data_IF_871727658420
#
_entry.id   IF_871727658420
#
_cell.length_a   1.000
_cell.length_b   1.000
_cell.length_c   1.000
_cell.angle_alpha   90.00
_cell.angle_beta   90.00
_cell.angle_gamma   90.00
#
_symmetry.space_group_name_H-M   'P 1'
#
loop_
_entity.id
_entity.type
_entity.pdbx_description
1 polymer ?
#
# COMPACT_ATOMS: atom_id res chain seq x y z
N UNK A 1 -9.25 -27.60 -10.65
CA UNK A 1 -7.73 -27.67 -10.52
C UNK A 1 -6.75 -28.43 -9.21
N UNK A 2 -6.02 -29.33 -9.64
CA UNK A 2 -4.80 -30.24 -8.03
C UNK A 2 -3.70 -30.04 -9.10
N UNK A 3 -2.52 -29.40 -8.00
CA UNK A 3 -1.66 -29.56 -8.71
C UNK A 3 -0.79 -30.01 -7.07
N UNK A 4 0.29 -31.17 -7.37
CA UNK A 4 0.85 -31.68 -6.50
C UNK A 4 2.52 -31.78 -6.98
N UNK A 5 3.33 -32.13 -5.68
CA UNK A 5 4.81 -31.73 -6.35
C UNK A 5 5.01 -31.51 -7.16
N UNK A 6 4.96 -29.59 -7.75
CA UNK A 6 4.82 -29.27 -8.33
C UNK A 6 6.23 -27.78 -8.61
N UNK A 7 6.82 -28.21 -9.57
CA UNK A 7 8.22 -26.96 -9.49
C UNK A 7 7.97 -25.89 -10.80
N UNK A 8 7.74 -25.31 -10.63
CA UNK A 8 7.73 -23.76 -11.48
C UNK A 8 8.53 -23.02 -11.06
N UNK A 9 9.96 -23.02 -12.12
CA UNK A 9 11.23 -21.99 -12.19
C UNK A 9 11.13 -21.45 -13.24
N UNK A 10 12.25 -19.94 -12.74
CA UNK A 10 12.47 -19.14 -14.07
C UNK A 10 11.21 -18.77 -14.75
N UNK A 11 10.26 -18.57 -14.17
CA UNK A 11 9.28 -17.48 -15.43
C UNK A 11 9.33 -16.53 -15.17
N UNK A 12 8.99 -15.77 -16.63
CA UNK A 12 9.02 -14.50 -16.34
C UNK A 12 8.05 -14.35 -17.55
N UNK A 13 6.90 -13.40 -17.39
CA UNK A 13 5.93 -12.93 -18.00
C UNK A 13 5.71 -11.46 -17.50
N UNK A 14 5.84 -10.59 -19.07
CA UNK A 14 5.68 -9.45 -19.21
C UNK A 14 4.24 -9.11 -18.78
N UNK A 15 3.43 -8.22 -18.22
CA UNK A 15 2.02 -8.23 -18.27
C UNK A 15 1.23 -9.01 -17.72
N UNK A 16 1.61 -9.70 -16.88
CA UNK A 16 1.22 -11.25 -16.55
C UNK A 16 1.02 -11.58 -15.20
N UNK A 17 -0.53 -12.23 -14.82
CA UNK A 17 -0.20 -13.35 -13.51
C UNK A 17 -0.19 -15.04 -14.18
N UNK A 18 0.36 -15.33 -12.79
CA UNK A 18 0.60 -16.93 -12.82
C UNK A 18 -0.64 -17.85 -13.10
N UNK A 19 -1.32 -18.14 -12.20
CA UNK A 19 -2.42 -18.50 -11.68
C UNK A 19 -3.66 -17.95 -11.71
N UNK A 20 -4.99 -18.09 -12.67
CA UNK A 20 -6.18 -17.79 -12.32
C UNK A 20 -7.46 -18.52 -12.21
N UNK A 21 -8.45 -18.14 -11.75
CA UNK A 21 -9.20 -19.01 -11.72
C UNK A 21 -10.76 -17.75 -12.51
N UNK A 22 -11.58 -18.54 -13.47
CA UNK A 22 -12.97 -18.20 -13.09
C UNK A 22 -14.05 -18.55 -12.37
N UNK A 23 -15.15 -18.48 -12.88
CA UNK A 23 -16.56 -18.85 -11.77
C UNK A 23 -16.53 -20.19 -11.36
N UNK A 24 -17.23 -20.27 -9.83
CA UNK A 24 -17.09 -21.42 -8.99
C UNK A 24 -15.19 -22.52 -9.14
N UNK A 25 -14.19 -21.55 -9.44
CA UNK A 25 -13.08 -22.11 -9.80
C UNK A 25 -12.18 -22.57 -8.46
N UNK A 26 -11.82 -23.83 -8.55
CA UNK A 26 -11.30 -24.37 -7.00
C UNK A 26 -10.37 -25.04 -7.26
N UNK A 27 -8.98 -24.75 -7.40
CA UNK A 27 -7.28 -24.59 -6.92
C UNK A 27 -7.04 -25.43 -5.48
N UNK A 28 -6.56 -26.11 -6.00
CA UNK A 28 -5.77 -27.24 -4.65
C UNK A 28 -4.26 -27.19 -5.19
N UNK A 29 -3.07 -26.55 -4.78
CA UNK A 29 -1.56 -26.90 -4.65
C UNK A 29 -1.16 -27.42 -2.93
N UNK A 30 -0.35 -28.62 -3.70
CA UNK A 30 0.01 -28.96 -2.47
C UNK A 30 1.59 -29.46 -2.61
N UNK A 31 2.89 -29.23 -1.56
CA UNK A 31 4.15 -29.83 -1.68
C UNK A 31 4.55 -29.08 -3.16
N UNK A 32 4.63 -28.35 -3.11
CA UNK A 32 5.10 -27.77 -4.45
C UNK A 32 6.04 -26.46 -4.45
N UNK A 33 6.81 -25.72 -5.19
CA UNK A 33 7.76 -24.59 -5.21
C UNK A 33 7.80 -23.93 -6.12
N UNK A 34 7.28 -22.65 -6.30
CA UNK A 34 7.20 -21.19 -7.07
C UNK A 34 9.11 -20.90 -6.43
N UNK A 35 9.53 -20.91 -7.73
CA UNK A 35 11.20 -20.18 -7.52
C UNK A 35 11.42 -19.22 -8.40
N UNK A 36 12.40 -18.35 -7.99
CA UNK A 36 12.21 -17.42 -9.35
C UNK A 36 11.60 -16.77 -10.19
N UNK A 37 10.11 -16.44 -10.07
CA UNK A 37 9.37 -16.79 -10.80
C UNK A 37 8.96 -14.56 -11.17
N UNK A 38 8.55 -14.14 -12.06
CA UNK A 38 8.36 -12.77 -12.44
C UNK A 38 7.13 -12.61 -13.00
N UNK A 39 6.21 -12.09 -12.01
CA UNK A 39 4.30 -12.12 -12.61
C UNK A 39 4.37 -10.76 -12.35
N UNK A 40 3.75 -9.91 -13.06
CA UNK A 40 3.26 -8.32 -12.75
C UNK A 40 2.56 -8.39 -11.83
N UNK A 41 1.33 -8.76 -11.81
CA UNK A 41 0.31 -9.52 -11.48
C UNK A 41 0.25 -10.74 -9.97
N UNK A 42 1.54 -11.01 -10.27
CA UNK A 42 1.56 -11.94 -8.63
C UNK A 42 1.62 -13.30 -9.37
N UNK A 43 1.57 -14.54 -8.60
CA UNK A 43 1.65 -15.71 -8.78
C UNK A 43 0.16 -16.40 -8.75
N UNK A 44 -0.94 -15.21 -8.05
CA UNK A 44 -2.11 -15.33 -7.64
C UNK A 44 -2.75 -14.10 -7.69
N UNK A 45 -3.54 -13.68 -9.05
CA UNK A 45 -4.37 -12.68 -9.26
C UNK A 45 -5.77 -12.94 -8.79
N UNK A 46 -6.49 -11.95 -7.95
CA UNK A 46 -7.82 -11.89 -7.75
C UNK A 46 -8.13 -10.21 -8.33
N UNK A 47 -8.98 -10.54 -9.27
CA UNK A 47 -9.90 -9.62 -9.71
C UNK A 47 -11.37 -9.99 -10.24
N UNK A 48 -12.22 -9.79 -8.86
CA UNK A 48 -13.57 -10.67 -8.70
C UNK A 48 -14.76 -10.05 -9.58
N UNK A 49 -14.71 -8.88 -10.37
CA UNK A 49 -15.64 -8.37 -10.55
C UNK A 49 -16.49 -8.97 -11.55
N UNK A 50 -17.81 -9.61 -10.79
CA UNK A 50 -18.37 -10.51 -11.30
C UNK A 50 -18.38 -12.20 -11.07
N UNK A 51 -16.96 -12.41 -10.92
CA UNK A 51 -16.61 -13.86 -10.18
C UNK A 51 -16.91 -13.90 -8.79
N UNK A 52 -17.08 -15.13 -8.79
CA UNK A 52 -17.67 -15.64 -7.48
C UNK A 52 -17.46 -17.43 -7.40
N UNK A 53 -17.18 -17.92 -5.94
CA UNK A 53 -17.05 -19.35 -6.06
C UNK A 53 -15.28 -19.40 -5.93
N UNK A 54 -14.35 -18.21 -6.07
CA UNK A 54 -13.03 -18.46 -5.85
C UNK A 54 -12.45 -19.34 -4.78
N UNK A 55 -12.14 -20.49 -4.56
CA UNK A 55 -11.51 -21.07 -3.83
C UNK A 55 -10.40 -21.67 -3.84
N UNK A 56 -9.07 -21.48 -3.29
CA UNK A 56 -7.59 -21.76 -3.54
C UNK A 56 -7.13 -22.47 -2.14
N UNK A 57 -6.86 -23.44 -2.35
CA UNK A 57 -5.71 -24.54 -1.32
C UNK A 57 -4.61 -24.39 -1.30
N UNK A 58 -3.41 -23.62 -0.84
CA UNK A 58 -2.33 -24.08 -1.17
C UNK A 58 -2.06 -24.98 0.26
N UNK A 59 -0.98 -26.00 0.57
CA UNK A 59 -0.47 -26.43 1.36
C UNK A 59 0.72 -26.19 1.54
N UNK A 60 2.06 -26.65 2.50
CA UNK A 60 2.89 -27.28 2.04
C UNK A 60 3.47 -26.46 0.85
N UNK A 61 4.30 -25.44 0.81
CA UNK A 61 4.40 -25.35 -0.36
C UNK A 61 5.42 -24.15 -0.26
N UNK A 62 6.29 -24.31 -1.16
CA UNK A 62 7.08 -22.86 -1.04
C UNK A 62 7.83 -21.76 -2.05
N UNK A 63 8.07 -20.33 -1.61
CA UNK A 63 7.70 -19.63 -2.66
C UNK A 63 9.31 -18.45 -2.17
N UNK A 64 10.08 -19.04 -3.33
CA UNK A 64 11.18 -17.92 -3.14
C UNK A 64 11.58 -17.36 -4.69
N UNK A 65 12.35 -16.18 -3.87
CA UNK A 65 12.72 -15.34 -4.79
C UNK A 65 12.02 -14.72 -6.03
N UNK A 66 10.28 -14.41 -5.61
CA UNK A 66 9.39 -14.45 -6.74
C UNK A 66 9.32 -12.47 -6.86
N UNK A 67 9.07 -12.47 -7.78
CA UNK A 67 9.26 -10.65 -8.10
C UNK A 67 7.59 -10.76 -8.81
N UNK A 68 7.33 -8.85 -8.69
CA UNK A 68 6.04 -8.29 -8.87
C UNK A 68 5.91 -6.83 -8.95
N UNK A 69 5.08 -6.02 -9.20
CA UNK A 69 4.68 -4.76 -9.10
C UNK A 69 4.02 -4.46 -7.72
N UNK A 70 3.16 -5.31 -7.26
CA UNK A 70 2.46 -5.42 -6.26
C UNK A 70 1.98 -6.74 -5.84
N UNK A 71 1.91 -7.53 -4.67
CA UNK A 71 1.84 -9.01 -4.29
C UNK A 71 2.34 -10.02 -4.70
N UNK A 72 3.94 -10.37 -4.75
CA UNK A 72 4.42 -11.17 -5.59
C UNK A 72 3.74 -12.55 -5.57
N UNK A 73 3.16 -12.95 -4.21
CA UNK A 73 2.44 -14.15 -4.46
C UNK A 73 1.02 -13.75 -5.03
N UNK A 74 0.08 -13.10 -4.22
CA UNK A 74 -0.96 -12.57 -3.84
C UNK A 74 -1.19 -10.94 -4.26
N UNK A 75 -1.90 -10.73 -5.18
CA UNK A 75 -1.89 -9.18 -5.46
C UNK A 75 -3.55 -9.36 -6.03
N UNK A 76 -4.73 -8.63 -4.92
CA UNK A 76 -6.04 -8.22 -5.08
C UNK A 76 -6.31 -6.98 -5.58
N UNK A 77 -6.85 -7.21 -6.62
CA UNK A 77 -7.22 -5.75 -7.42
C UNK A 77 -8.43 -5.27 -6.72
N UNK A 78 -9.45 -6.61 -7.14
CA UNK A 78 -10.63 -5.97 -6.46
C UNK A 78 -11.24 -7.36 -5.98
N UNK A 79 -12.06 -6.79 -5.01
CA UNK A 79 -12.88 -8.09 -4.17
C UNK A 79 -14.24 -7.95 -3.84
N UNK A 80 -15.72 -8.49 -4.43
CA UNK A 80 -16.82 -8.69 -4.10
C UNK A 80 -17.05 -9.58 -3.03
N UNK A 81 -17.77 -9.39 -1.73
CA UNK A 81 -17.55 -10.23 -0.71
C UNK A 81 -18.07 -11.72 -1.45
N UNK A 82 -17.88 -12.86 -0.90
CA UNK A 82 -19.07 -13.38 -1.16
C UNK A 82 -18.09 -14.66 -0.33
N UNK A 83 -19.38 -15.54 0.83
CA UNK A 83 -19.61 -16.17 1.21
C UNK A 83 -18.67 -17.79 1.14
N UNK A 84 -18.74 -18.29 0.08
CA UNK A 84 -18.24 -19.15 -0.52
C UNK A 84 -16.64 -18.79 -0.89
N UNK A 85 -16.24 -18.15 -1.16
CA UNK A 85 -15.10 -17.95 -1.37
C UNK A 85 -13.50 -17.90 -0.16
N UNK A 86 -12.60 -18.67 -0.41
CA UNK A 86 -11.47 -18.83 0.19
C UNK A 86 -10.16 -18.96 0.10
N UNK A 87 -9.26 -18.09 -0.17
CA UNK A 87 -7.69 -18.40 0.10
C UNK A 87 -7.09 -18.83 0.99
N UNK A 88 -6.47 -19.62 0.84
CA UNK A 88 -5.93 -20.46 2.11
C UNK A 88 -4.51 -20.44 1.87
N UNK A 89 -3.37 -20.44 2.65
CA UNK A 89 -2.17 -20.78 2.36
C UNK A 89 -1.52 -21.63 4.12
N UNK A 90 -1.41 -22.50 3.96
CA UNK A 90 -1.65 -23.85 5.26
C UNK A 90 0.27 -23.60 5.44
N UNK A 91 1.17 -24.08 6.11
CA UNK A 91 2.36 -24.54 6.55
C UNK A 91 3.02 -24.24 5.44
N UNK A 92 2.99 -23.06 5.22
CA UNK A 92 3.76 -22.28 3.55
C UNK A 92 5.27 -22.05 3.94
N UNK A 93 6.22 -21.57 3.18
CA UNK A 93 7.39 -20.45 3.65
C UNK A 93 7.23 -19.34 2.38
N UNK A 94 7.30 -18.02 2.96
CA UNK A 94 7.60 -17.91 2.08
C UNK A 94 9.11 -16.91 2.11
N UNK A 95 10.15 -16.65 1.15
CA UNK A 95 11.50 -16.45 1.21
C UNK A 95 11.71 -15.30 0.39
N UNK A 96 12.49 -14.48 0.60
CA UNK A 96 13.22 -13.66 -0.66
C UNK A 96 12.36 -12.98 -1.43
N UNK A 97 10.93 -12.90 -1.76
CA UNK A 97 9.70 -12.78 -2.19
C UNK A 97 10.30 -10.69 -2.15
N UNK A 98 9.92 -10.32 -3.82
CA UNK A 98 9.51 -8.77 -3.37
C UNK A 98 8.79 -8.25 -4.22
N UNK A 99 8.17 -7.16 -3.95
CA UNK A 99 7.36 -6.14 -4.77
C UNK A 99 7.76 -5.10 -5.15
N UNK A 100 7.69 -4.00 -6.16
CA UNK A 100 8.57 -2.85 -6.48
C UNK A 100 7.80 -1.98 -5.72
N UNK A 101 6.49 -2.09 -5.66
CA UNK A 101 5.45 -1.18 -4.77
C UNK A 101 4.95 -1.71 -3.33
N UNK A 102 4.40 -2.45 -3.32
CA UNK A 102 3.09 -2.95 -2.28
C UNK A 102 3.59 -3.97 -1.59
N UNK A 103 3.36 -4.47 -0.63
CA UNK A 103 3.17 -6.06 -0.54
C UNK A 103 4.07 -7.00 -0.85
N UNK A 104 5.22 -7.15 -0.52
CA UNK A 104 6.07 -8.15 -0.65
C UNK A 104 5.67 -9.38 -0.82
N UNK A 105 5.00 -9.94 0.35
CA UNK A 105 4.19 -11.36 -0.72
C UNK A 105 2.69 -11.09 -1.27
N UNK A 106 1.83 -10.33 -0.35
CA UNK A 106 0.28 -9.82 -0.71
C UNK A 106 -0.20 -8.67 -0.56
N UNK A 107 -0.80 -8.01 -1.64
CA UNK A 107 -1.48 -6.75 -2.03
C UNK A 107 -2.42 -6.68 -1.99
N UNK A 108 -3.66 -6.04 -1.41
CA UNK A 108 -4.77 -5.97 -1.41
C UNK A 108 -5.31 -4.34 -1.33
N UNK A 109 -6.33 -3.72 -2.12
CA UNK A 109 -7.31 -2.82 -2.17
C UNK A 109 -8.55 -3.00 -1.59
N UNK A 110 -8.97 -4.64 -1.63
CA UNK A 110 -10.26 -4.91 -1.28
C UNK A 110 -10.61 -4.80 0.27
N UNK A 111 -11.85 -4.06 0.94
CA UNK A 111 -12.20 -3.77 1.90
C UNK A 111 -12.50 -5.02 2.71
N UNK A 112 -12.79 -6.47 2.27
CA UNK A 112 -12.82 -7.53 2.68
C UNK A 112 -12.36 -8.62 2.32
N UNK A 113 -10.86 -8.53 2.06
CA UNK A 113 -9.88 -9.57 1.76
C UNK A 113 -9.81 -10.31 3.18
N UNK A 114 -10.06 -9.66 4.50
CA UNK A 114 -10.09 -10.49 6.02
C UNK A 114 -10.91 -11.30 5.69
N UNK A 115 -11.88 -11.67 5.56
CA UNK A 115 -13.06 -12.77 4.91
C UNK A 115 -12.55 -13.62 3.91
N UNK A 116 -11.33 -13.40 3.14
CA UNK A 116 -11.01 -13.97 1.70
C UNK A 116 -9.71 -14.84 1.88
N UNK A 117 -8.97 -14.28 2.69
CA UNK A 117 -7.33 -14.70 3.01
C UNK A 117 -7.12 -14.91 4.24
N UNK A 118 -6.69 -16.11 4.02
CA UNK A 118 -5.98 -16.75 5.28
C UNK A 118 -4.54 -17.73 5.15
N UNK A 119 -3.44 -17.02 6.46
CA UNK A 119 -2.16 -17.64 6.57
C UNK A 119 -2.24 -18.70 7.44
N UNK A 120 -2.02 -19.89 7.45
CA UNK A 120 -2.19 -20.84 8.90
C UNK A 120 -0.65 -21.43 8.64
N UNK A 121 -0.27 -21.45 10.08
CA UNK A 121 1.28 -21.45 10.03
C UNK A 121 1.98 -21.16 8.85
N UNK A 122 2.13 -20.23 8.46
CA UNK A 122 3.21 -19.80 7.94
C UNK A 122 4.87 -19.02 7.92
N UNK A 123 5.51 -19.06 7.29
CA UNK A 123 7.00 -18.21 8.07
C UNK A 123 6.98 -17.53 6.75
N UNK A 124 7.61 -16.43 7.06
CA UNK A 124 7.78 -14.77 6.22
C UNK A 124 9.58 -14.60 6.52
N UNK A 125 9.95 -15.19 5.54
CA UNK A 125 11.59 -14.94 5.37
C UNK A 125 12.12 -13.44 4.45
N UNK A 126 12.39 -12.62 5.16
CA UNK A 126 13.40 -11.24 4.35
C UNK A 126 12.80 -11.24 2.55
N UNK A 127 11.13 -10.42 2.90
CA UNK A 127 10.24 -10.48 2.03
C UNK A 127 10.50 -8.87 2.25
N UNK A 128 10.15 -8.20 0.94
CA UNK A 128 10.60 -6.87 0.72
C UNK A 128 9.47 -6.01 -0.07
N UNK A 129 9.61 -4.75 0.26
CA UNK A 129 8.26 -4.12 -0.60
C UNK A 129 8.63 -2.27 -0.46
N UNK A 130 8.44 -1.33 -1.58
CA UNK A 130 8.46 -0.09 -0.75
C UNK A 130 7.44 0.42 0.54
N UNK A 131 6.37 -0.30 0.13
CA UNK A 131 5.23 -0.61 1.39
C UNK A 131 4.90 -1.56 1.85
N UNK A 132 5.11 -2.16 2.89
CA UNK A 132 4.16 -3.40 3.49
C UNK A 132 5.27 -4.92 3.00
N UNK A 133 6.30 -5.04 3.74
CA UNK A 133 7.15 -5.49 3.68
C UNK A 133 6.52 -7.00 3.45
N UNK A 134 5.48 -7.36 3.96
CA UNK A 134 4.93 -8.70 3.93
C UNK A 134 3.26 -8.03 3.05
N UNK A 135 2.45 -7.83 3.90
CA UNK A 135 1.50 -7.25 3.60
C UNK A 135 1.34 -5.91 2.79
N UNK A 136 0.46 -5.73 2.68
CA UNK A 136 -0.61 -4.26 2.14
C UNK A 136 -1.51 -4.34 2.32
N UNK A 137 -2.67 -3.50 2.77
CA UNK A 137 -3.71 -3.82 2.70
C UNK A 137 -4.81 -2.54 2.63
N UNK A 138 -6.04 -2.17 2.27
CA UNK A 138 -6.47 -1.07 2.38
C UNK A 138 -6.56 -0.53 3.67
N UNK A 139 -6.73 -1.20 4.74
CA UNK A 139 -7.04 -0.57 6.22
C UNK A 139 -6.86 -1.92 6.76
N UNK A 140 -6.17 -1.31 8.31
CA UNK A 140 -6.31 -2.57 9.62
C UNK A 140 -7.10 -3.60 9.44
N UNK A 141 -8.74 -3.12 9.29
CA UNK A 141 -9.73 -4.06 9.48
C UNK A 141 -9.87 -5.09 8.14
N UNK A 142 -8.95 -4.58 6.81
CA UNK A 142 -9.26 -5.24 5.67
C UNK A 142 -8.23 -6.05 5.56
N UNK A 143 -6.88 -6.42 6.07
CA UNK A 143 -5.98 -7.21 6.24
C UNK A 143 -6.54 -8.83 6.22
N UNK A 144 -5.58 -9.22 4.88
CA UNK A 144 -5.63 -10.82 5.22
C UNK A 144 -5.35 -11.52 6.81
N UNK A 145 -5.64 -12.62 7.14
CA UNK A 145 -5.93 -13.23 8.60
C UNK A 145 -4.21 -13.91 8.58
N UNK A 146 -3.40 -13.24 9.32
CA UNK A 146 -2.19 -14.57 9.82
C UNK A 146 -2.16 -14.73 10.98
N UNK A 147 -2.18 -16.36 11.11
CA UNK A 147 -2.02 -16.96 12.41
C UNK A 147 -0.87 -16.47 12.98
N UNK A 148 0.37 -15.58 12.84
CA UNK A 148 1.41 -15.30 13.78
C UNK A 148 1.32 -13.28 13.62
N UNK A 149 0.32 -12.78 13.41
CA UNK A 149 0.39 -11.13 12.89
C UNK A 149 1.03 -10.54 13.70
N UNK A 150 0.79 -10.57 15.19
CA UNK A 150 1.58 -9.93 16.30
C UNK A 150 3.62 -10.10 16.06
N UNK A 151 3.58 -10.85 15.24
CA UNK A 151 5.45 -11.20 15.21
C UNK A 151 5.07 -10.28 14.08
N UNK A 152 4.40 -10.26 12.90
CA UNK A 152 4.65 -9.39 11.70
C UNK A 152 4.58 -8.17 12.25
N UNK A 153 3.82 -7.58 12.97
CA UNK A 153 3.67 -6.41 13.32
C UNK A 153 4.55 -5.44 14.05
N UNK A 154 5.64 -6.61 14.99
CA UNK A 154 6.91 -6.19 15.74
C UNK A 154 8.17 -6.05 14.48
N UNK A 155 7.49 -6.20 13.65
CA UNK A 155 8.42 -6.41 12.27
C UNK A 155 8.20 -5.23 11.81
N UNK A 156 7.52 -4.38 11.73
CA UNK A 156 6.71 -3.50 10.49
C UNK A 156 6.67 -3.85 9.57
N UNK A 157 6.39 -5.43 8.84
CA UNK A 157 6.09 -6.15 7.86
C UNK A 157 5.05 -5.84 7.29
N UNK A 158 3.54 -5.08 8.18
CA UNK A 158 2.44 -4.61 7.65
C UNK A 158 2.12 -3.21 7.09
N UNK A 159 1.76 -3.08 5.93
CA UNK A 159 0.90 -1.57 6.49
C UNK A 159 -0.30 -1.16 5.16
N UNK A 160 -0.43 -0.07 5.55
CA UNK A 160 -1.96 -0.06 4.86
C UNK A 160 -2.13 1.69 4.33
N UNK A 161 -2.79 1.71 3.47
CA UNK A 161 -3.39 2.92 2.56
C UNK A 161 -3.20 4.05 4.04
N UNK A 162 -2.56 5.24 3.39
CA UNK A 162 -2.35 6.16 4.36
C UNK A 162 -3.75 6.68 5.28
N UNK A 163 -3.89 6.79 6.41
CA UNK A 163 -5.06 7.33 6.98
C UNK A 163 -4.95 8.86 7.20
N UNK A 164 -3.37 9.16 7.85
CA UNK A 164 -3.36 10.19 8.76
C UNK A 164 -2.47 11.01 7.94
N UNK A 165 -2.25 12.57 8.55
CA UNK A 165 -1.40 13.53 8.05
C UNK A 165 -0.99 14.24 9.31
N UNK A 166 0.08 14.82 9.91
CA UNK A 166 0.71 15.17 10.89
C UNK A 166 1.70 16.07 10.10
N UNK A 167 2.19 17.21 11.21
CA UNK A 167 2.86 17.63 11.08
C UNK A 167 4.35 17.26 11.44
N UNK A 168 5.64 18.06 10.95
CA UNK A 168 6.62 17.39 10.99
C UNK A 168 7.46 17.95 12.10
N UNK A 169 6.45 18.11 12.95
CA UNK A 169 6.92 18.90 14.13
C UNK A 169 5.54 19.70 15.25
N UNK A 170 5.75 20.72 16.26
CA UNK A 170 4.86 21.40 16.33
C UNK A 170 5.80 23.04 16.16
N UNK A 171 4.60 23.55 15.15
CA UNK A 171 4.86 25.22 14.81
C UNK A 171 3.83 26.21 14.99
N UNK A 172 4.36 26.95 15.97
CA UNK A 172 3.78 28.39 16.53
C UNK A 172 4.43 28.74 15.87
N UNK A 173 3.80 29.52 14.62
CA UNK A 173 4.90 30.50 13.68
C UNK A 173 3.97 31.92 13.88
N UNK A 174 5.05 32.98 14.56
CA UNK A 174 4.57 34.44 14.22
C UNK A 174 5.53 35.27 13.31
N UNK A 175 4.44 35.47 12.52
CA UNK A 175 5.24 35.96 10.77
C UNK A 175 4.10 37.59 11.10
N UNK A 176 5.03 38.86 10.53
CA UNK A 176 3.87 40.25 10.15
C UNK A 176 2.93 39.47 8.79
N UNK A 177 2.72 40.66 8.95
CA UNK A 177 1.57 40.54 7.64
C UNK A 177 2.31 41.26 6.33
N UNK A 178 2.19 40.01 5.09
CA UNK A 178 3.26 40.30 4.14
C UNK A 178 4.54 39.23 4.45
N UNK A 179 4.84 38.62 5.01
CA UNK A 179 6.03 37.93 5.23
C UNK A 179 5.64 36.26 4.92
N UNK A 180 7.12 35.67 4.25
CA UNK A 180 6.78 34.34 3.98
C UNK A 180 6.99 33.36 5.12
N UNK A 181 5.80 32.32 4.97
CA UNK A 181 6.04 31.38 6.30
C UNK A 181 7.32 29.91 5.94
N UNK A 182 7.76 30.31 7.24
CA UNK A 182 9.02 29.33 7.29
C UNK A 182 8.84 28.58 6.20
N UNK A 183 10.43 28.30 5.50
CA UNK A 183 10.69 27.18 4.67
C UNK A 183 10.80 25.57 5.08
N UNK A 184 11.01 25.65 6.51
CA UNK A 184 11.05 24.05 7.04
C UNK A 184 9.93 23.53 7.37
N UNK A 185 8.34 24.18 7.58
CA UNK A 185 6.93 23.63 7.42
C UNK A 185 6.84 22.19 6.88
N UNK A 186 6.76 21.32 7.16
CA UNK A 186 6.42 19.95 6.37
C UNK A 186 5.73 19.38 7.46
N UNK A 187 4.41 18.38 6.40
CA UNK A 187 3.34 16.82 6.62
C UNK A 187 4.17 15.89 6.29
N UNK A 188 3.70 14.62 7.58
CA UNK A 188 4.18 13.50 6.69
C UNK A 188 2.59 12.71 6.92
N UNK A 189 2.99 11.79 5.67
CA UNK A 189 1.39 10.78 5.64
C UNK A 189 1.82 9.71 6.81
N UNK A 190 0.99 8.82 7.58
CA UNK A 190 1.13 8.09 8.09
C UNK A 190 -0.30 6.59 7.85
N UNK A 191 0.09 5.52 7.77
CA UNK A 191 -1.18 4.51 8.09
C UNK A 191 -1.62 4.27 9.37
N UNK A 192 -2.81 3.08 9.35
CA UNK A 192 -2.52 2.79 10.22
C UNK A 192 -2.12 2.18 11.48
N UNK A 193 -0.61 1.46 11.40
CA UNK A 193 0.03 1.53 12.10
C UNK A 193 0.90 2.66 12.32
N UNK A 194 0.58 3.32 12.15
CA UNK A 194 1.46 4.64 12.36
C UNK A 194 3.22 4.45 11.45
N UNK A 195 3.59 3.89 10.41
CA UNK A 195 4.45 3.69 9.61
C UNK A 195 4.56 5.31 8.85
N UNK A 196 5.28 5.86 9.09
CA UNK A 196 6.00 6.85 7.84
C UNK A 196 5.69 6.14 6.38
N UNK A 197 4.43 7.37 5.53
CA UNK A 197 4.57 6.54 4.01
C UNK A 197 6.20 6.95 3.64
N UNK A 198 6.37 6.09 2.59
CA UNK A 198 7.47 6.66 1.90
C UNK A 198 7.16 7.25 0.38
N UNK A 199 7.86 7.77 -0.37
CA UNK A 199 7.23 8.01 -1.81
C UNK A 199 8.76 7.99 -2.76
N UNK A 200 8.81 7.50 -3.60
CA UNK A 200 9.55 7.10 -4.74
C UNK A 200 10.67 9.36 -5.00
N UNK A 201 11.63 8.60 -4.51
CA UNK A 201 12.57 9.54 -4.50
C UNK A 201 13.97 9.40 -5.77
N UNK A 202 13.77 8.41 -6.32
CA UNK A 202 14.10 8.26 -7.62
C UNK A 202 13.42 8.79 -9.18
N UNK A 203 14.24 10.02 -9.42
CA UNK A 203 13.84 10.56 -10.49
C UNK A 203 13.92 9.84 -11.82
N UNK A 204 14.57 8.74 -11.81
CA UNK A 204 14.95 7.31 -13.38
C UNK A 204 13.55 6.75 -13.50
N UNK A 205 13.29 6.56 -12.22
CA UNK A 205 11.26 5.56 -12.68
C UNK A 205 10.43 6.74 -12.25
N UNK A 206 10.01 7.72 -12.12
CA UNK A 206 9.13 8.36 -11.68
C UNK A 206 8.05 8.90 -12.17
N UNK A 207 6.74 8.57 -12.25
CA UNK A 207 5.79 8.72 -12.95
C UNK A 207 4.68 10.21 -11.73
N UNK A 208 4.67 10.92 -12.36
CA UNK A 208 3.78 12.15 -11.85
C UNK A 208 2.69 11.83 -11.36
N UNK A 209 1.99 11.16 -11.55
CA UNK A 209 0.28 10.48 -11.49
C UNK A 209 0.58 9.60 -10.07
N UNK A 210 1.97 9.36 -9.66
CA UNK A 210 2.10 8.47 -8.58
C UNK A 210 1.86 9.69 -7.04
N UNK A 211 2.34 11.00 -7.21
CA UNK A 211 2.69 11.85 -6.47
C UNK A 211 1.01 12.35 -5.62
N UNK A 212 1.08 12.13 -4.44
CA UNK A 212 0.57 12.96 -4.09
C UNK A 212 0.58 14.57 -3.75
N UNK A 213 -0.18 15.24 -4.31
CA UNK A 213 -0.40 16.51 -4.33
C UNK A 213 -1.63 17.43 -3.53
N UNK A 214 -1.13 18.14 -3.08
CA UNK A 214 -1.97 19.37 -1.91
C UNK A 214 -2.31 20.79 -2.10
N UNK A 215 -3.05 21.46 -1.38
CA UNK A 215 -3.14 22.65 -1.20
C UNK A 215 -3.15 23.46 0.10
N UNK A 216 -2.20 24.45 0.15
CA UNK A 216 -2.38 25.25 1.21
C UNK A 216 -3.55 26.24 1.59
N UNK A 217 -4.57 26.09 2.19
CA UNK A 217 -5.88 26.89 2.30
C UNK A 217 -6.02 27.69 3.81
N UNK A 218 -6.36 29.09 3.65
CA UNK A 218 -6.77 29.94 4.93
C UNK A 218 -8.11 29.22 5.07
N UNK A 219 -8.16 28.79 6.58
CA UNK A 219 -9.89 29.20 6.92
C UNK A 219 -10.42 29.99 7.05
N UNK A 220 -9.78 31.00 7.57
CA UNK A 220 -10.16 32.58 7.17
C UNK A 220 -10.39 33.50 6.55
N UNK A 221 -11.35 33.25 5.26
CA UNK A 221 -11.40 33.95 4.02
C UNK A 221 -11.97 35.74 4.62
N UNK A 222 -12.09 36.06 4.88
CA UNK A 222 -12.14 37.65 5.64
C UNK A 222 -11.08 38.24 6.49
N UNK A 223 -9.96 37.38 6.86
CA UNK A 223 -8.91 37.91 7.48
C UNK A 223 -7.37 37.64 7.24
N UNK A 224 -7.74 36.59 6.49
CA UNK A 224 -6.32 36.54 6.13
C UNK A 224 -6.54 35.77 4.68
N UNK A 225 -5.32 36.23 3.70
CA UNK A 225 -5.00 36.13 2.28
C UNK A 225 -4.01 35.06 2.19
N UNK A 226 -3.51 34.52 1.17
CA UNK A 226 -2.67 33.73 0.74
C UNK A 226 -2.01 34.37 -0.34
N UNK A 227 -0.87 34.56 -0.74
CA UNK A 227 0.12 34.70 -1.71
C UNK A 227 1.31 34.38 -2.32
N UNK A 228 0.93 33.09 -3.38
CA UNK A 228 2.33 33.03 -3.81
C UNK A 228 1.85 31.44 -4.51
N UNK A 229 2.58 30.64 -4.04
CA UNK A 229 1.85 29.23 -5.03
C UNK A 229 1.76 28.34 -3.68
N UNK A 230 -0.26 28.06 -3.91
CA UNK A 230 -0.28 27.35 -2.76
C UNK A 230 -0.42 25.84 -2.60
N UNK A 231 0.11 25.22 -4.21
CA UNK A 231 0.07 24.17 -4.43
C UNK A 231 1.11 23.29 -4.34
N UNK A 232 1.36 22.06 -3.81
CA UNK A 232 2.56 21.48 -3.61
C UNK A 232 2.34 19.54 -4.10
N UNK A 233 3.49 19.31 -3.72
CA UNK A 233 3.22 17.84 -3.80
C UNK A 233 4.39 16.78 -2.38
N UNK A 234 3.91 15.79 -2.29
CA UNK A 234 4.58 15.46 -1.17
C UNK A 234 5.72 14.58 -2.43
N UNK A 235 6.81 14.63 -1.48
CA UNK A 235 8.45 13.68 -2.17
C UNK A 235 9.35 12.91 -0.81
N UNK A 236 9.76 12.17 -1.06
CA UNK A 236 10.78 11.43 -0.34
C UNK A 236 9.70 10.70 0.58
N UNK A 237 9.50 11.36 2.15
CA UNK A 237 8.93 11.01 3.13
C UNK A 237 7.63 12.19 3.64
N UNK A 238 8.25 13.24 2.65
CA UNK A 238 7.41 15.03 3.51
C UNK A 238 6.78 15.64 2.46
N UNK A 239 5.35 16.34 2.95
CA UNK A 239 5.27 17.01 2.12
C UNK A 239 5.20 18.49 2.35
N UNK A 240 6.76 18.78 1.89
CA UNK A 240 6.93 20.36 2.44
C UNK A 240 5.98 21.89 1.55
N UNK A 241 5.68 22.94 2.73
CA UNK A 241 5.16 23.56 2.36
C UNK A 241 5.22 24.82 1.22
N UNK A 242 4.44 25.33 0.42
CA UNK A 242 5.04 25.85 -0.59
C UNK A 242 5.88 27.10 -0.17
N UNK A 243 6.27 28.57 -0.81
CA UNK A 243 6.71 29.40 -0.07
C UNK A 243 5.31 30.03 -0.46
N UNK A 244 5.25 30.25 0.46
CA UNK A 244 3.52 31.56 0.81
C UNK A 244 3.78 32.61 1.87
N UNK A 245 3.44 33.89 1.20
CA UNK A 245 2.87 35.21 1.42
C UNK A 245 1.26 35.07 2.34
N UNK A 246 1.78 36.19 3.97
CA UNK A 246 0.40 35.20 4.65
C UNK A 246 0.63 37.07 5.01
N UNK A 247 -0.65 37.50 4.12
CA UNK A 247 -1.14 38.99 4.99
C UNK A 247 -2.54 38.87 5.37
N UNK A 248 -2.86 39.44 6.55
CA UNK A 248 -3.84 39.52 7.21
C UNK A 248 -3.78 40.69 8.68
N UNK A 249 -5.68 40.72 9.11
CA UNK A 249 -5.28 41.56 10.25
C UNK A 249 -4.99 40.71 11.80
N UNK A 250 -4.00 41.27 12.74
CA UNK A 250 -3.52 40.78 13.67
C UNK A 250 -4.71 39.39 14.41
N UNK A 251 -3.98 38.51 14.76
CA UNK A 251 -4.58 37.40 16.09
C UNK A 251 -3.82 36.19 15.55
N UNK A 252 -4.20 34.69 15.88
CA UNK A 252 -4.08 33.72 15.75
C UNK A 252 -4.88 33.13 14.54
N UNK A 253 -4.41 32.44 13.80
CA UNK A 253 -4.99 32.08 12.60
C UNK A 253 -4.49 30.85 12.35
N UNK A 254 -5.14 29.73 11.33
CA UNK A 254 -5.19 28.06 11.26
C UNK A 254 -5.15 28.42 9.60
N UNK A 255 -4.40 28.09 9.25
CA UNK A 255 -3.83 27.32 7.49
C UNK A 255 -3.66 26.43 7.56
N UNK A 256 -5.03 25.29 6.19
CA UNK A 256 -5.28 23.93 6.79
C UNK A 256 -4.21 23.87 4.86
N UNK A 257 -3.71 22.17 5.56
CA UNK A 257 -3.36 21.59 4.07
C UNK A 257 -4.66 20.64 3.74
N UNK A 258 -4.63 20.92 2.66
CA UNK A 258 -5.63 19.92 1.98
C UNK A 258 -5.14 18.93 0.89
N UNK A 259 -5.53 17.98 0.92
CA UNK A 259 -4.86 16.81 -0.25
C UNK A 259 -6.19 16.67 -1.45
N UNK A 260 -4.96 17.29 -2.74
CA UNK A 260 -6.19 17.00 -4.00
C UNK A 260 -5.75 15.71 -4.44
N UNK A 261 -4.75 15.52 -4.27
CA UNK A 261 -4.53 13.97 -5.15
C UNK A 261 -4.42 12.95 -4.58
N UNK A 262 -4.11 11.71 -4.34
CA UNK A 262 -4.14 10.38 -3.67
C UNK A 262 -3.04 9.25 -4.58
N UNK A 263 -2.03 10.38 -5.42
CA UNK A 263 -0.98 9.44 -6.63
C UNK A 263 -1.87 8.14 -6.47
N UNK A 264 -0.55 6.94 -6.12
CA UNK A 264 -1.01 5.66 -6.03
C UNK A 264 -1.44 4.68 -4.65
N UNK A 265 -1.80 6.33 -4.06
CA UNK A 265 -2.81 5.20 -3.14
C UNK A 265 -4.44 5.63 -2.85
N UNK A 266 -4.86 4.74 -2.49
CA UNK A 266 -6.38 5.26 -2.47
C UNK A 266 -6.72 6.50 -1.35
N UNK A 267 -7.94 7.15 -1.97
CA UNK A 267 -8.87 8.26 -0.96
C UNK A 267 -8.57 7.52 0.48
N UNK A 268 -8.22 8.62 1.03
CA UNK A 268 -7.97 8.53 2.66
C UNK A 268 -9.61 8.71 3.05
N UNK A 269 -9.75 7.48 3.83
CA UNK A 269 -11.15 6.94 4.34
C UNK A 269 -10.91 7.56 5.83
#
# INVERSE_FOLDING_TARGET
MVLKNIKLENIQTEGGKGINTRDDGKISISNSTFNNCHFEDGIFEIDSKGNKGIIYNIKNSNFYNNTSINGSILNIKYYEYNLNDRISFNNSLFENNSATNFGGVVYSNSPNTNQLVFFEDCIFNNNTAGNGNISYSLSQSSEPNFSNIKHLQEMNALSTNPTKVLLDGQYNVSIFSGEKIPDNISCKLYDDYNNVIKFDSDIGNFDINNLVSFQIENVDEYNVELFGQTKSYCWEDKCPFPPIKVVGNPGIRTIRLNIKTFGKFYIFK
#
